data_IF_469268240602
#
_entry.id   IF_469268240602
#
_cell.length_a   1.000
_cell.length_b   1.000
_cell.length_c   1.000
_cell.angle_alpha   90.00
_cell.angle_beta   90.00
_cell.angle_gamma   90.00
#
_symmetry.space_group_name_H-M   'P 1'
#
loop_
_entity.id
_entity.type
_entity.pdbx_description
1 polymer ?
#
# COMPACT_ATOMS: atom_id res chain seq x y z
N UNK A 1 45.63 21.96 59.50
CA UNK A 1 44.22 22.32 58.71
C UNK A 1 44.02 24.03 58.89
N UNK A 2 44.36 24.95 58.25
CA UNK A 2 45.58 25.56 57.09
C UNK A 2 45.04 25.64 56.34
N UNK A 3 44.31 25.89 55.55
CA UNK A 3 44.03 26.06 54.23
C UNK A 3 43.16 27.10 53.72
N UNK A 4 42.04 26.99 54.58
CA UNK A 4 40.49 27.77 54.16
C UNK A 4 40.29 29.33 55.03
N UNK A 5 41.70 29.93 55.61
CA UNK A 5 41.51 31.44 56.58
C UNK A 5 42.11 32.20 56.09
N UNK A 6 42.67 32.17 54.88
CA UNK A 6 43.66 33.14 54.05
C UNK A 6 43.24 33.54 53.08
N UNK A 7 42.07 33.18 52.50
CA UNK A 7 41.17 33.57 51.43
C UNK A 7 39.91 34.54 52.04
N UNK A 8 40.05 34.64 53.25
CA UNK A 8 38.65 35.79 53.81
C UNK A 8 39.06 36.98 54.79
N UNK A 9 40.47 36.87 54.33
CA UNK A 9 41.15 38.64 54.70
C UNK A 9 41.80 38.92 53.94
N UNK A 10 41.64 38.54 52.92
CA UNK A 10 41.99 39.55 50.98
C UNK A 10 40.72 40.61 50.92
N UNK A 11 39.43 40.25 51.05
CA UNK A 11 38.61 40.84 50.46
C UNK A 11 37.63 41.99 51.79
N UNK A 12 38.37 42.16 52.67
CA UNK A 12 38.13 42.97 53.60
C UNK A 12 38.62 44.67 54.22
N UNK A 13 39.77 44.24 53.54
CA UNK A 13 41.60 45.56 52.93
C UNK A 13 40.63 46.40 52.00
N UNK A 14 39.94 46.03 51.18
CA UNK A 14 39.45 47.03 49.78
C UNK A 14 38.03 47.84 50.30
N UNK A 15 37.80 48.35 51.26
CA UNK A 15 36.47 48.37 51.45
C UNK A 15 36.84 49.74 52.22
N UNK A 16 37.50 50.03 52.66
CA UNK A 16 37.69 51.36 53.25
C UNK A 16 39.03 52.41 52.99
N UNK A 17 38.88 53.13 52.08
CA UNK A 17 39.65 54.33 51.66
C UNK A 17 39.85 54.74 49.81
N UNK A 18 38.75 55.54 49.91
CA UNK A 18 38.37 56.51 48.76
C UNK A 18 36.86 56.70 48.51
N UNK A 19 36.34 57.06 48.99
CA UNK A 19 34.74 57.81 48.68
C UNK A 19 35.35 59.26 48.17
N UNK A 20 35.48 59.40 46.69
CA UNK A 20 35.31 61.00 46.38
C UNK A 20 35.30 60.93 44.88
N UNK A 21 34.32 61.14 43.62
CA UNK A 21 34.67 61.56 42.73
C UNK A 21 34.31 60.40 41.49
N UNK A 22 32.89 59.48 41.35
CA UNK A 22 32.65 59.06 40.52
C UNK A 22 31.71 58.16 40.45
N UNK A 23 30.73 58.73 41.92
CA UNK A 23 29.54 57.95 42.27
C UNK A 23 27.95 58.46 41.29
N UNK A 24 28.67 59.55 40.41
CA UNK A 24 27.00 60.12 39.35
C UNK A 24 26.77 59.55 38.32
N UNK A 25 27.86 59.16 37.50
CA UNK A 25 28.24 59.10 36.20
C UNK A 25 27.38 57.17 36.01
N UNK A 26 27.71 56.59 36.96
CA UNK A 26 27.25 55.44 36.80
C UNK A 26 26.07 54.89 36.91
N UNK A 27 25.24 55.64 38.04
CA UNK A 27 23.74 55.70 38.12
C UNK A 27 22.81 56.17 37.15
N UNK A 28 23.07 57.04 36.41
CA UNK A 28 22.25 57.16 35.13
C UNK A 28 22.42 56.67 34.02
N UNK A 29 23.65 56.25 34.33
CA UNK A 29 23.95 54.77 33.06
C UNK A 29 23.28 53.55 32.99
N UNK A 30 23.08 52.89 34.61
CA UNK A 30 22.34 51.85 35.22
C UNK A 30 20.81 52.43 34.72
N UNK A 31 20.38 53.25 35.30
CA UNK A 31 18.96 53.88 35.46
C UNK A 31 18.59 54.28 34.12
N UNK A 32 19.72 54.41 32.94
CA UNK A 32 19.13 54.10 31.72
C UNK A 32 19.02 52.74 31.28
N UNK A 33 19.67 52.13 31.48
CA UNK A 33 19.83 50.70 31.22
C UNK A 33 18.63 50.09 31.40
N UNK A 34 18.34 50.19 32.87
CA UNK A 34 17.50 49.18 33.22
C UNK A 34 16.00 49.84 32.66
N UNK A 35 15.45 51.39 32.62
CA UNK A 35 14.20 51.73 31.62
C UNK A 35 14.45 51.19 30.22
N UNK A 36 15.69 51.01 29.71
CA UNK A 36 15.57 50.12 28.59
C UNK A 36 15.62 48.66 28.28
N UNK A 37 15.75 48.02 28.98
CA UNK A 37 15.37 46.72 29.92
C UNK A 37 14.20 46.97 30.36
N UNK A 38 13.10 47.29 30.87
CA UNK A 38 12.08 47.44 31.13
C UNK A 38 10.84 47.68 29.85
N UNK A 39 11.20 48.86 28.82
CA UNK A 39 10.67 48.91 27.92
C UNK A 39 11.15 47.64 26.69
N UNK A 40 11.84 47.64 26.58
CA UNK A 40 12.05 45.85 26.10
C UNK A 40 11.33 44.74 26.24
N UNK A 41 11.29 45.07 27.80
CA UNK A 41 10.32 44.02 28.69
C UNK A 41 9.00 43.98 28.16
N UNK A 42 8.39 45.14 27.84
CA UNK A 42 7.42 45.66 27.49
C UNK A 42 7.05 45.68 25.61
N UNK A 43 7.95 45.90 24.97
CA UNK A 43 7.88 45.47 23.94
C UNK A 43 7.75 44.58 23.70
N UNK A 44 7.99 43.78 24.07
CA UNK A 44 8.00 42.01 24.58
C UNK A 44 6.87 41.08 24.76
N UNK A 45 6.09 42.22 25.95
CA UNK A 45 5.28 41.12 26.20
C UNK A 45 4.21 41.54 25.30
N UNK A 46 3.91 43.50 24.67
CA UNK A 46 2.60 43.54 24.09
C UNK A 46 3.33 42.23 22.35
N UNK A 47 4.56 42.21 22.14
CA UNK A 47 4.42 41.14 21.05
C UNK A 47 3.94 39.99 21.41
N UNK A 48 4.16 39.06 22.57
CA UNK A 48 3.93 38.22 22.70
C UNK A 48 2.06 38.21 23.07
N UNK A 49 1.57 39.32 23.81
CA UNK A 49 0.04 39.51 23.21
C UNK A 49 -0.51 39.30 21.84
N UNK A 50 -0.03 40.14 21.45
CA UNK A 50 -0.28 40.18 19.55
C UNK A 50 -0.47 38.86 18.76
N UNK A 51 0.77 38.08 19.43
CA UNK A 51 1.33 36.93 18.98
C UNK A 51 0.08 35.32 19.08
N UNK A 52 -0.20 35.74 21.03
CA UNK A 52 -1.68 35.21 21.23
C UNK A 52 -3.09 35.28 20.69
N UNK A 53 -3.17 36.61 20.76
CA UNK A 53 -4.60 37.14 19.51
C UNK A 53 -4.88 36.96 18.10
N UNK A 54 -3.18 37.14 17.86
CA UNK A 54 -3.30 36.55 16.29
C UNK A 54 -3.05 34.52 15.94
N UNK A 55 -3.01 33.78 17.05
CA UNK A 55 -3.33 32.17 17.08
C UNK A 55 -4.53 32.01 17.24
N UNK A 56 -5.18 32.94 18.13
CA UNK A 56 -6.89 32.71 18.52
C UNK A 56 -7.43 33.02 17.44
N UNK A 57 -7.37 34.52 16.45
CA UNK A 57 -7.91 34.33 14.93
C UNK A 57 -7.72 33.49 14.41
N UNK A 58 -6.84 32.92 14.36
CA UNK A 58 -5.76 32.15 13.27
C UNK A 58 -6.78 30.67 13.49
N UNK A 59 -7.32 29.86 14.72
CA UNK A 59 -7.71 29.17 15.21
C UNK A 59 -9.21 29.15 14.83
N UNK A 60 -9.29 30.32 14.87
CA UNK A 60 -11.01 30.82 15.04
C UNK A 60 -11.24 30.76 13.30
N UNK A 61 -10.60 31.05 12.80
CA UNK A 61 -10.70 30.95 11.20
C UNK A 61 -10.16 29.88 10.85
N UNK A 62 -9.55 28.56 11.55
CA UNK A 62 -9.14 27.19 10.95
C UNK A 62 -10.74 26.53 11.40
N UNK A 63 -11.06 26.80 12.23
CA UNK A 63 -13.06 26.16 12.71
C UNK A 63 -13.71 26.51 12.32
N UNK A 64 -13.75 28.09 11.26
CA UNK A 64 -14.76 28.72 10.20
C UNK A 64 -14.28 28.22 8.79
N UNK A 65 -13.67 27.76 8.57
CA UNK A 65 -12.75 27.17 7.21
C UNK A 65 -13.33 25.65 7.38
N UNK A 66 -13.18 24.95 8.49
CA UNK A 66 -13.24 23.30 9.04
C UNK A 66 -14.90 23.28 8.80
N UNK A 67 -15.85 24.06 9.11
CA UNK A 67 -16.85 24.27 9.32
C UNK A 67 -17.53 24.27 8.14
N UNK A 68 -17.15 25.29 6.51
CA UNK A 68 -17.04 25.66 5.71
C UNK A 68 -17.14 24.21 4.57
N UNK A 69 -15.57 23.30 5.04
CA UNK A 69 -15.17 22.26 4.44
C UNK A 69 -16.17 21.00 4.57
N UNK A 70 -16.84 20.99 6.17
CA UNK A 70 -17.67 20.38 6.32
C UNK A 70 -19.24 20.33 5.31
N UNK A 71 -19.39 21.03 4.52
CA UNK A 71 -20.31 21.72 3.36
C UNK A 71 -20.10 20.89 1.34
N UNK A 72 -18.59 20.44 1.56
CA UNK A 72 -17.88 19.60 0.71
C UNK A 72 -17.81 18.15 1.12
N UNK A 73 -18.86 17.60 1.34
CA UNK A 73 -19.45 16.37 1.83
C UNK A 73 -19.33 15.80 0.93
N UNK A 74 -18.46 14.48 0.64
CA UNK A 74 -19.02 13.73 -1.01
C UNK A 74 -20.66 13.45 -0.62
N UNK A 75 -21.47 13.26 -1.78
CA UNK A 75 -22.48 12.57 -1.76
C UNK A 75 -22.55 11.36 -0.92
N UNK A 76 -23.66 10.91 -0.74
CA UNK A 76 -23.88 9.61 -0.06
C UNK A 76 -23.90 8.54 -0.34
N UNK A 77 -23.20 8.58 -1.87
CA UNK A 77 -22.63 7.31 -2.80
C UNK A 77 -21.46 7.14 -2.39
N UNK A 78 -20.37 7.95 -2.55
CA UNK A 78 -19.07 7.75 -2.94
C UNK A 78 -17.88 7.10 -1.37
N UNK A 79 -17.65 5.69 -1.07
CA UNK A 79 -17.42 5.22 -0.60
C UNK A 79 -15.84 5.46 -0.10
N UNK A 80 -15.10 6.02 -1.00
CA UNK A 80 -13.65 5.80 -1.04
C UNK A 80 -13.45 7.48 -0.24
N UNK A 81 -14.11 8.07 -0.56
CA UNK A 81 -14.01 9.77 -0.11
C UNK A 81 -14.30 9.88 1.77
N UNK A 82 -15.63 9.23 1.78
CA UNK A 82 -15.84 9.23 2.99
C UNK A 82 -14.93 8.84 4.25
N UNK A 83 -14.38 7.58 3.85
CA UNK A 83 -13.02 6.78 4.31
C UNK A 83 -11.93 7.45 4.85
N UNK A 84 -11.44 8.15 3.33
CA UNK A 84 -10.44 8.95 3.43
C UNK A 84 -10.47 10.05 4.36
N UNK A 85 -11.90 10.64 4.30
CA UNK A 85 -12.38 11.90 5.46
C UNK A 85 -12.32 11.54 6.71
N UNK A 86 -12.78 10.00 7.17
CA UNK A 86 -13.17 9.96 8.66
C UNK A 86 -11.31 9.73 8.90
N UNK A 87 -10.61 8.91 8.31
CA UNK A 87 -9.00 8.98 7.99
C UNK A 87 -8.35 10.25 8.98
N UNK A 88 -9.30 11.38 7.65
CA UNK A 88 -8.35 12.98 8.28
C UNK A 88 -9.25 13.06 9.33
N UNK A 89 -10.37 13.40 9.55
CA UNK A 89 -10.71 13.64 10.87
C UNK A 89 -10.30 13.30 12.15
N UNK A 90 -9.41 11.84 12.16
CA UNK A 90 -8.89 10.74 13.55
C UNK A 90 -7.16 11.39 13.11
N UNK A 91 -7.16 12.47 12.21
CA UNK A 91 -5.58 13.19 12.15
C UNK A 91 -4.68 11.62 11.25
N UNK A 92 -5.31 11.04 10.64
CA UNK A 92 -4.91 10.07 9.82
C UNK A 92 -4.39 10.65 8.78
N UNK A 93 -4.69 11.61 8.22
CA UNK A 93 -4.34 11.97 6.49
C UNK A 93 -3.61 13.54 6.54
N UNK A 94 -2.72 13.58 5.89
CA UNK A 94 -2.53 13.60 4.07
C UNK A 94 -1.61 12.44 3.83
N UNK A 95 -1.34 11.05 4.84
CA UNK A 95 -0.60 10.38 4.22
C UNK A 95 -1.07 8.82 4.55
N UNK A 96 -2.51 8.47 5.03
CA UNK A 96 -3.15 7.28 4.95
C UNK A 96 -4.33 7.26 3.87
N UNK A 97 -4.13 8.32 3.23
CA UNK A 97 -5.13 8.27 2.03
C UNK A 97 -4.50 7.90 0.25
N UNK A 98 -3.80 6.99 0.78
CA UNK A 98 -3.04 6.07 -0.65
C UNK A 98 -3.03 4.66 -0.58
N UNK A 99 -2.97 3.53 -1.36
CA UNK A 99 -3.14 2.42 -1.70
C UNK A 99 -2.63 1.19 -0.09
N UNK A 100 -1.81 1.86 0.48
CA UNK A 100 -1.33 1.29 1.98
C UNK A 100 -2.58 1.72 3.50
N UNK A 101 -3.49 2.67 2.60
CA UNK A 101 -4.54 2.80 3.75
C UNK A 101 -5.29 2.18 4.14
N UNK A 102 -5.28 1.26 5.13
CA UNK A 102 -5.78 -0.33 5.56
C UNK A 102 -6.34 0.30 6.87
N UNK A 103 -7.85 -0.03 6.69
CA UNK A 103 -9.20 0.51 7.87
C UNK A 103 -8.50 -0.40 9.39
N UNK A 104 -8.94 0.16 10.65
CA UNK A 104 -9.28 -0.63 11.56
C UNK A 104 -7.44 -0.94 12.09
N UNK A 105 -6.77 0.49 11.87
CA UNK A 105 -5.64 0.77 13.08
C UNK A 105 -6.28 1.41 14.60
N UNK A 106 -6.04 0.83 15.32
CA UNK A 106 -6.30 1.03 17.09
C UNK A 106 -4.51 1.75 17.47
N UNK A 107 -4.76 2.40 18.61
CA UNK A 107 -3.29 3.24 18.75
C UNK A 107 -3.12 2.46 20.23
N UNK A 108 -2.07 1.99 20.09
CA UNK A 108 -1.11 1.39 21.37
C UNK A 108 -0.43 1.98 21.60
N UNK A 109 0.31 2.73 22.59
CA UNK A 109 1.26 3.39 23.19
C UNK A 109 1.42 4.78 22.47
N UNK A 110 2.65 5.05 22.25
CA UNK A 110 3.10 6.59 21.74
C UNK A 110 2.77 6.12 19.79
N UNK A 111 2.04 6.65 19.33
CA UNK A 111 1.94 6.94 18.20
C UNK A 111 2.00 5.38 17.01
N UNK A 112 1.75 3.88 17.27
CA UNK A 112 1.37 2.58 16.95
C UNK A 112 -0.23 2.53 17.09
N UNK A 113 0.04 1.94 15.56
CA UNK A 113 -1.38 1.22 15.47
C UNK A 113 -1.01 -0.26 15.12
N UNK A 114 -2.57 -1.27 15.31
CA UNK A 114 -2.28 -2.53 14.84
C UNK A 114 -3.80 -2.74 14.90
N UNK A 115 -3.52 -3.34 13.72
CA UNK A 115 -4.68 -3.93 13.03
C UNK A 115 -4.52 -5.26 12.22
N UNK A 116 -5.25 -6.03 11.28
CA UNK A 116 -5.09 -6.67 10.38
C UNK A 116 -6.57 -7.60 9.44
N UNK A 117 -5.90 -8.44 9.17
CA UNK A 117 -7.59 -9.19 8.54
C UNK A 117 -7.19 -10.76 8.59
N UNK A 118 -8.34 -11.25 8.31
CA UNK A 118 -8.31 -12.22 8.18
C UNK A 118 -9.58 -13.02 6.78
N UNK A 119 -8.79 -13.93 6.43
CA UNK A 119 -10.26 -14.63 5.40
C UNK A 119 -10.34 -16.05 5.22
N UNK A 120 -11.41 -16.30 4.74
CA UNK A 120 -12.10 -18.35 5.06
C UNK A 120 -12.67 -18.18 3.87
N UNK A 121 -12.49 -19.55 3.35
CA UNK A 121 -12.75 -20.26 1.90
C UNK A 121 -13.23 -21.74 2.07
N UNK A 122 -14.85 -22.12 1.51
CA UNK A 122 -15.41 -23.11 1.42
C UNK A 122 -15.09 -23.18 -0.40
N UNK A 123 -14.57 -24.19 -0.64
CA UNK A 123 -14.49 -24.23 -2.70
C UNK A 123 -14.89 -26.01 -2.82
N UNK A 124 -15.91 -25.71 -3.78
CA UNK A 124 -16.71 -26.62 -4.45
C UNK A 124 -15.76 -26.86 -5.66
N UNK A 125 -15.25 -27.79 -6.16
CA UNK A 125 -14.53 -28.08 -7.32
C UNK A 125 -14.90 -29.45 -8.16
N UNK A 126 -15.55 -28.80 -9.46
CA UNK A 126 -15.89 -29.65 -10.17
C UNK A 126 -15.18 -31.18 -10.70
N UNK A 127 -14.24 -30.86 -10.19
CA UNK A 127 -13.25 -31.97 -10.27
C UNK A 127 -13.38 -32.92 -8.79
N UNK A 128 -14.24 -32.81 -8.19
CA UNK A 128 -14.55 -33.26 -6.76
C UNK A 128 -13.45 -33.09 -5.61
N UNK A 129 -12.78 -32.18 -5.93
CA UNK A 129 -11.96 -31.30 -4.67
C UNK A 129 -12.56 -30.25 -3.48
N UNK A 130 -13.46 -31.06 -3.03
CA UNK A 130 -13.78 -29.60 -1.88
C UNK A 130 -13.02 -29.70 -0.34
N UNK A 131 -13.04 -28.31 -0.64
CA UNK A 131 -12.34 -27.78 0.85
C UNK A 131 -12.93 -26.49 1.87
N UNK A 132 -12.29 -26.56 2.86
CA UNK A 132 -11.89 -25.14 3.61
C UNK A 132 -10.52 -24.73 3.94
N UNK A 133 -10.25 -23.43 3.42
CA UNK A 133 -9.48 -23.17 3.39
C UNK A 133 -8.98 -22.00 4.55
N UNK A 134 -8.66 -21.99 5.29
CA UNK A 134 -8.04 -20.38 6.22
C UNK A 134 -7.00 -19.96 5.35
N UNK A 135 -7.54 -19.41 4.39
CA UNK A 135 -6.25 -19.14 3.15
C UNK A 135 -5.53 -17.82 3.70
N UNK A 136 -5.70 -16.77 4.54
CA UNK A 136 -5.09 -15.68 5.15
C UNK A 136 -5.24 -15.11 6.35
N UNK A 137 -4.49 -14.87 7.57
CA UNK A 137 -4.29 -14.40 8.19
C UNK A 137 -2.95 -12.81 8.31
N UNK A 138 -3.43 -11.75 8.04
CA UNK A 138 -2.36 -10.60 8.11
C UNK A 138 -2.40 -9.53 9.29
N UNK A 139 -1.45 -9.61 9.89
CA UNK A 139 -1.43 -8.67 10.79
C UNK A 139 -0.83 -7.50 10.73
N UNK A 140 -1.05 -6.00 10.56
CA UNK A 140 -0.51 -5.18 10.13
C UNK A 140 0.03 -4.36 11.40
N UNK A 141 1.28 -4.00 11.23
CA UNK A 141 1.99 -3.03 12.76
C UNK A 141 2.07 -1.36 11.25
N UNK A 142 1.75 -0.35 11.97
CA UNK A 142 2.06 0.84 11.84
C UNK A 142 2.76 1.60 13.07
N UNK A 143 3.28 2.98 12.29
CA UNK A 143 4.10 3.61 13.22
C UNK A 143 4.48 4.95 12.97
N UNK A 144 3.89 5.97 14.11
CA UNK A 144 4.54 7.32 13.82
C UNK A 144 5.64 7.63 14.50
N UNK A 145 6.80 7.36 13.91
CA UNK A 145 8.29 7.49 14.64
C UNK A 145 8.53 8.49 14.56
N UNK A 146 8.19 9.58 13.65
CA UNK A 146 8.10 10.69 14.02
C UNK A 146 7.14 11.84 13.26
N UNK A 147 7.33 13.11 13.39
CA UNK A 147 6.43 13.37 12.37
C UNK A 147 6.67 13.33 11.00
N UNK A 148 7.80 13.39 10.33
CA UNK A 148 8.68 12.73 8.96
C UNK A 148 9.11 11.55 8.64
N UNK A 149 8.80 10.85 9.73
CA UNK A 149 9.07 9.08 9.82
C UNK A 149 7.98 8.40 9.72
N UNK A 150 7.92 7.86 9.40
CA UNK A 150 6.41 6.34 9.05
C UNK A 150 7.07 5.21 8.90
N UNK A 151 7.01 4.06 9.83
CA UNK A 151 7.05 2.70 9.56
C UNK A 151 5.62 2.00 9.35
N UNK A 152 5.40 1.00 8.39
CA UNK A 152 4.56 0.19 8.15
C UNK A 152 4.78 -1.15 7.85
N UNK A 153 4.48 -2.26 8.86
CA UNK A 153 4.68 -3.74 7.74
C UNK A 153 3.46 -4.78 8.04
N UNK A 154 3.47 -5.68 7.25
CA UNK A 154 2.53 -6.30 7.18
C UNK A 154 2.94 -7.47 6.90
N UNK A 155 2.58 -8.92 8.08
CA UNK A 155 3.09 -10.04 8.08
C UNK A 155 1.71 -10.68 7.47
N UNK A 156 2.36 -12.01 6.56
CA UNK A 156 1.27 -13.01 6.10
C UNK A 156 1.68 -14.21 6.48
N UNK A 157 0.42 -15.00 6.73
CA UNK A 157 0.43 -16.34 7.58
C UNK A 157 -0.59 -16.80 6.13
N UNK A 158 -0.61 -17.39 5.39
CA UNK A 158 -1.36 -18.27 4.17
C UNK A 158 -1.70 -20.22 4.88
N UNK A 159 -2.47 -20.28 4.71
CA UNK A 159 -3.12 -22.16 4.88
C UNK A 159 -2.76 -22.66 6.17
N UNK A 160 -2.73 -21.38 7.32
CA UNK A 160 -2.41 -21.75 9.23
C UNK A 160 -0.57 -21.47 9.55
N UNK A 161 0.53 -21.16 8.22
CA UNK A 161 1.83 -20.81 8.56
C UNK A 161 2.73 -21.98 8.09
N UNK A 162 3.70 -21.35 8.27
CA UNK A 162 4.88 -22.58 8.31
C UNK A 162 4.51 -23.76 8.70
N UNK A 163 4.72 -25.21 8.19
CA UNK A 163 4.73 -26.07 9.09
C UNK A 163 3.49 -26.55 9.17
N UNK A 164 2.58 -26.26 8.77
CA UNK A 164 0.85 -26.23 9.31
C UNK A 164 0.40 -27.99 8.82
N UNK A 165 -0.13 -28.87 9.75
CA UNK A 165 -0.11 -30.14 9.46
C UNK A 165 -1.17 -29.94 8.14
N UNK A 166 -1.23 -30.90 7.56
CA UNK A 166 -1.85 -31.16 6.08
C UNK A 166 -1.85 -32.49 5.92
N UNK A 167 -1.87 -33.39 6.93
CA UNK A 167 -2.24 -34.48 7.03
C UNK A 167 -1.41 -35.15 5.42
N UNK A 168 -1.98 -36.19 5.03
CA UNK A 168 -1.85 -37.08 3.75
C UNK A 168 -1.14 -36.50 2.91
N UNK A 169 -1.84 -35.11 2.83
CA UNK A 169 -1.57 -33.95 1.51
C UNK A 169 -0.17 -33.24 1.27
N UNK A 170 0.21 -33.32 2.90
CA UNK A 170 1.82 -32.55 3.09
C UNK A 170 1.57 -31.62 3.56
N UNK A 171 2.46 -30.54 4.15
CA UNK A 171 2.59 -29.48 4.58
C UNK A 171 2.70 -28.53 3.38
N UNK A 172 1.44 -27.18 3.52
CA UNK A 172 1.56 -26.65 2.68
C UNK A 172 1.60 -24.68 2.87
N UNK A 173 1.83 -24.83 4.18
CA UNK A 173 1.53 -23.15 4.74
C UNK A 173 2.91 -22.68 4.46
N UNK A 174 2.47 -21.13 4.45
CA UNK A 174 3.45 -20.43 4.34
C UNK A 174 3.38 -18.77 5.44
N UNK A 175 4.58 -18.47 5.80
CA UNK A 175 5.13 -17.24 6.72
C UNK A 175 6.10 -16.64 6.11
N UNK A 176 5.40 -15.40 5.37
CA UNK A 176 6.46 -13.88 5.17
C UNK A 176 6.19 -12.46 5.52
N UNK A 177 6.91 -11.68 5.44
CA UNK A 177 6.61 -10.47 5.50
C UNK A 177 6.38 -10.05 4.05
N UNK A 178 5.09 -9.33 3.89
CA UNK A 178 4.85 -9.00 2.52
C UNK A 178 4.91 -7.52 2.21
N UNK A 179 5.44 -6.72 3.25
CA UNK A 179 6.18 -5.62 3.40
C UNK A 179 6.47 -5.03 4.38
N UNK A 180 7.81 -4.31 4.15
CA UNK A 180 8.15 -3.79 5.65
C UNK A 180 8.89 -2.50 5.11
N UNK A 181 8.09 -1.44 5.12
CA UNK A 181 8.62 -0.11 4.74
C UNK A 181 9.02 1.00 5.40
N UNK A 182 10.29 1.92 5.63
CA UNK A 182 10.52 3.02 5.97
C UNK A 182 10.28 4.42 5.20
N UNK A 183 9.42 5.18 5.34
CA UNK A 183 9.18 6.28 4.78
C UNK A 183 9.87 7.75 5.49
N UNK A 184 10.13 8.35 4.74
CA UNK A 184 10.69 10.03 5.25
C UNK A 184 9.84 10.77 4.36
N UNK A 185 9.09 11.61 5.15
CA UNK A 185 8.43 12.54 4.21
C UNK A 185 8.88 13.93 4.38
N UNK A 186 8.99 14.40 2.54
CA UNK A 186 9.37 15.47 2.84
C UNK A 186 8.46 16.54 2.65
N UNK A 187 7.57 16.35 1.70
CA UNK A 187 6.01 17.31 1.41
C UNK A 187 5.48 16.02 0.21
N UNK A 188 4.21 16.54 -0.06
CA UNK A 188 3.38 16.11 -0.91
C UNK A 188 3.97 15.44 -2.11
N UNK A 189 4.88 16.22 -2.98
CA UNK A 189 5.69 16.26 -4.03
C UNK A 189 6.74 15.25 -4.24
N UNK A 190 7.66 14.92 -3.17
CA UNK A 190 8.51 14.01 -2.95
C UNK A 190 9.01 13.60 -1.54
N UNK A 191 9.07 12.36 -1.46
CA UNK A 191 8.61 11.47 -0.29
C UNK A 191 9.82 10.47 -0.46
N UNK A 192 10.78 10.07 0.41
CA UNK A 192 11.88 8.68 0.41
C UNK A 192 10.72 7.40 0.81
N UNK A 193 10.90 6.33 0.27
CA UNK A 193 10.87 5.24 0.60
C UNK A 193 12.18 3.71 0.27
N UNK A 194 12.18 3.35 1.77
CA UNK A 194 12.85 2.03 1.56
C UNK A 194 12.73 1.23 2.19
N UNK A 195 13.15 -0.32 1.79
CA UNK A 195 12.61 -1.47 2.96
C UNK A 195 11.93 -2.36 1.93
N UNK A 196 11.34 -3.56 2.29
CA UNK A 196 10.62 -4.70 1.71
C UNK A 196 9.09 -3.76 1.27
N UNK A 197 9.17 -3.24 -0.52
CA UNK A 197 7.87 -2.51 -1.16
C UNK A 197 6.87 -3.65 -1.72
N UNK A 198 5.39 -3.34 -1.39
CA UNK A 198 4.79 -3.64 -2.60
C UNK A 198 4.80 -2.92 -3.70
N UNK A 199 4.76 -3.48 -4.38
CA UNK A 199 5.81 -2.82 -5.88
C UNK A 199 3.86 -2.11 -6.89
N UNK A 200 4.49 -1.55 -7.19
CA UNK A 200 3.26 -0.39 -7.75
C UNK A 200 2.68 -1.13 -8.85
N UNK A 201 3.39 -2.17 -9.37
CA UNK A 201 3.10 -2.74 -11.05
C UNK A 201 1.56 -3.31 -10.70
N UNK A 202 0.60 -2.78 -11.42
CA UNK A 202 -0.84 -3.06 -10.94
C UNK A 202 -1.50 -2.42 -9.93
N UNK A 203 -2.67 -1.68 -9.88
CA UNK A 203 -3.58 -1.17 -8.66
C UNK A 203 -3.77 -2.48 -8.19
N UNK A 204 -4.01 -3.49 -9.06
CA UNK A 204 -4.54 -4.79 -7.92
C UNK A 204 -3.53 -5.18 -6.47
N UNK A 205 -2.39 -5.43 -7.32
CA UNK A 205 -1.43 -5.86 -6.40
C UNK A 205 -1.38 -4.26 -4.81
N UNK A 206 -2.02 -3.27 -5.07
CA UNK A 206 -1.78 -2.63 -4.14
C UNK A 206 -3.02 -2.69 -3.00
N UNK A 207 -4.19 -2.96 -3.86
CA UNK A 207 -5.47 -3.10 -2.84
C UNK A 207 -5.75 -4.72 -2.56
N UNK A 208 -5.03 -5.79 -2.90
CA UNK A 208 -5.18 -6.89 -2.95
C UNK A 208 -5.82 -7.93 -1.57
N UNK A 209 -6.27 -7.09 -0.27
CA UNK A 209 -6.44 -7.34 0.52
C UNK A 209 -8.16 -7.87 0.90
N UNK A 210 -8.33 -9.08 0.83
CA UNK A 210 -9.72 -10.38 0.70
C UNK A 210 -11.00 -8.91 1.00
N UNK A 211 -10.86 -8.42 2.50
CA UNK A 211 -12.12 -7.45 2.58
C UNK A 211 -12.47 -6.73 1.90
N UNK A 212 -11.36 -6.23 0.90
CA UNK A 212 -11.46 -4.84 0.11
C UNK A 212 -12.12 -5.44 -1.15
N UNK A 213 -11.61 -6.85 -1.46
CA UNK A 213 -12.21 -7.36 -2.58
C UNK A 213 -13.79 -7.71 -2.69
N UNK A 214 -14.22 -7.47 -3.78
CA UNK A 214 -16.21 -8.38 -3.89
C UNK A 214 -15.81 -9.66 -4.54
N UNK A 215 -14.77 -10.14 -4.78
CA UNK A 215 -15.03 -11.63 -4.98
C UNK A 215 -13.75 -12.08 -4.22
N UNK A 216 -13.56 -13.29 -3.96
CA UNK A 216 -12.45 -13.51 -3.43
C UNK A 216 -11.25 -14.54 -3.92
N UNK A 217 -11.96 -15.20 -5.50
CA UNK A 217 -10.32 -15.35 -6.05
C UNK A 217 -10.37 -14.11 -7.16
N UNK A 218 -8.81 -13.88 -7.27
CA UNK A 218 -8.18 -12.68 -7.73
C UNK A 218 -8.39 -13.09 -9.03
N UNK A 219 -8.52 -11.89 -9.87
CA UNK A 219 -8.38 -12.07 -11.62
C UNK A 219 -6.96 -12.79 -11.76
N UNK A 220 -7.10 -13.65 -13.10
CA UNK A 220 -6.09 -14.34 -14.01
C UNK A 220 -4.77 -13.10 -14.35
N UNK A 221 -4.88 -12.45 -14.90
CA UNK A 221 -4.04 -11.37 -15.48
C UNK A 221 -3.32 -10.95 -13.80
N UNK A 222 -3.57 -11.06 -12.55
CA UNK A 222 -3.16 -10.58 -11.21
C UNK A 222 -2.72 -11.50 -10.83
N UNK A 223 -2.95 -12.77 -11.25
CA UNK A 223 -2.03 -13.91 -10.90
C UNK A 223 -0.92 -14.71 -11.75
N UNK A 224 -1.13 -14.55 -12.87
CA UNK A 224 -0.15 -14.93 -13.88
C UNK A 224 0.91 -14.36 -14.35
N UNK A 225 0.67 -12.94 -14.48
CA UNK A 225 1.36 -11.88 -14.88
C UNK A 225 1.80 -10.05 -14.23
N UNK A 226 1.09 -9.96 -13.54
CA UNK A 226 1.13 -9.26 -12.07
C UNK A 226 1.40 -9.65 -10.92
N UNK A 227 2.03 -10.98 -10.75
CA UNK A 227 2.06 -11.70 -10.01
C UNK A 227 2.06 -11.31 -7.88
N UNK A 228 0.16 -10.45 -7.89
CA UNK A 228 -0.10 -10.17 -6.57
C UNK A 228 0.47 -10.50 -5.60
N UNK A 229 0.59 -9.69 -4.42
CA UNK A 229 1.86 -9.51 -3.36
C UNK A 229 3.17 -9.41 -3.32
N UNK A 230 3.75 -8.95 -4.75
CA UNK A 230 4.94 -8.34 -5.04
C UNK A 230 5.45 -7.66 -4.76
N UNK A 231 6.06 -8.28 -3.25
CA UNK A 231 7.18 -7.67 -2.57
C UNK A 231 8.24 -7.73 -3.09
N UNK A 232 9.25 -6.70 -3.18
CA UNK A 232 10.20 -6.33 -3.83
C UNK A 232 11.57 -5.19 -2.71
N UNK A 233 12.60 -5.70 -2.29
CA UNK A 233 13.67 -5.70 -1.41
C UNK A 233 14.40 -4.17 -2.28
N UNK A 234 14.20 -2.88 -1.61
CA UNK A 234 14.75 -1.56 -2.45
C UNK A 234 14.30 0.00 -2.04
N UNK A 235 14.39 0.92 -2.63
CA UNK A 235 14.24 2.16 -2.36
C UNK A 235 13.28 3.13 -3.36
N UNK A 236 13.35 4.03 -3.47
CA UNK A 236 13.20 5.16 -3.61
C UNK A 236 12.10 6.58 -3.67
N UNK A 237 11.37 7.03 -4.74
CA UNK A 237 10.42 8.35 -4.45
C UNK A 237 9.22 8.01 -4.62
N UNK A 238 8.26 8.80 -3.85
CA UNK A 238 6.91 8.63 -4.58
C UNK A 238 6.06 10.01 -3.80
N UNK A 239 5.35 10.74 -4.28
CA UNK A 239 4.53 11.97 -4.16
C UNK A 239 3.29 12.07 -5.12
N UNK A 240 2.53 13.37 -4.56
CA UNK A 240 1.35 13.89 -4.98
C UNK A 240 1.27 15.00 -5.75
N UNK A 241 0.87 15.30 -6.88
CA UNK A 241 0.72 16.82 -7.09
C UNK A 241 -1.17 17.04 -7.07
N UNK A 242 -1.40 17.89 -6.64
CA UNK A 242 -2.50 18.40 -7.46
C UNK A 242 -2.95 19.19 -8.12
N UNK A 243 -2.89 19.09 -9.48
CA UNK A 243 -3.11 20.19 -10.86
C UNK A 243 -4.21 20.80 -10.69
N UNK A 244 -5.50 20.75 -9.68
CA UNK A 244 -6.91 21.39 -9.42
C UNK A 244 -6.74 20.89 -8.47
N UNK A 245 -8.52 21.65 -7.69
CA UNK A 245 -8.82 21.26 -6.46
C UNK A 245 -9.71 19.95 -6.92
N UNK A 246 -10.00 19.49 -7.67
CA UNK A 246 -10.43 18.18 -7.79
C UNK A 246 -9.65 16.84 -8.18
N UNK A 247 -8.81 17.39 -9.08
CA UNK A 247 -7.87 16.28 -9.51
C UNK A 247 -6.25 15.89 -8.41
N UNK A 248 -6.17 15.12 -8.80
CA UNK A 248 -4.59 14.14 -7.95
C UNK A 248 -4.32 13.15 -8.78
N UNK A 249 -2.55 13.53 -8.80
CA UNK A 249 -2.09 13.00 -9.93
C UNK A 249 -0.67 12.38 -8.68
N UNK A 250 -0.48 10.83 -8.69
CA UNK A 250 0.53 10.43 -8.09
C UNK A 250 1.43 9.66 -8.80
N UNK A 251 2.69 9.83 -8.25
CA UNK A 251 3.82 8.92 -9.02
C UNK A 251 4.59 7.74 -7.87
N UNK A 252 5.04 6.73 -8.27
CA UNK A 252 5.94 5.75 -7.14
C UNK A 252 6.91 5.49 -8.20
N UNK A 253 8.41 5.73 -8.29
CA UNK A 253 9.24 4.96 -8.85
C UNK A 253 10.48 4.29 -7.85
N UNK A 254 10.63 2.71 -8.03
CA UNK A 254 11.45 2.48 -7.28
C UNK A 254 12.92 1.67 -8.22
N UNK A 255 13.91 1.68 -7.52
CA UNK A 255 14.72 1.05 -7.29
C UNK A 255 14.93 -0.85 -6.57
N UNK A 256 14.71 -1.69 -7.09
CA UNK A 256 14.54 -2.99 -6.57
C UNK A 256 15.22 -4.03 -7.12
N UNK A 257 15.67 -5.18 -6.09
CA UNK A 257 16.35 -5.93 -6.96
C UNK A 257 15.75 -6.75 -8.09
N UNK A 258 14.25 -6.85 -8.38
CA UNK A 258 13.86 -7.42 -9.63
C UNK A 258 13.01 -8.77 -9.27
N UNK A 259 12.67 -9.17 -10.99
CA UNK A 259 12.84 -10.83 -10.66
C UNK A 259 13.97 -11.68 -11.03
N UNK A 260 13.53 -12.82 -10.95
CA UNK A 260 14.86 -13.56 -10.75
C UNK A 260 14.63 -15.45 -11.36
N UNK A 261 14.54 -15.43 -12.65
CA UNK A 261 14.24 -16.52 -13.77
C UNK A 261 15.36 -17.67 -13.75
N UNK A 262 16.22 -17.24 -14.02
CA UNK A 262 17.00 -18.33 -14.33
C UNK A 262 19.00 -18.13 -13.98
N UNK A 263 19.05 -19.22 -13.66
CA UNK A 263 20.96 -19.18 -13.22
C UNK A 263 21.35 -19.62 -14.04
N UNK A 264 23.29 -19.45 -14.47
CA UNK A 264 23.61 -19.93 -15.57
C UNK A 264 24.43 -21.44 -15.44
N UNK A 265 23.59 -22.21 -14.47
CA UNK A 265 23.80 -23.37 -14.73
C UNK A 265 22.52 -24.48 -15.19
N UNK A 266 21.56 -23.47 -15.51
CA UNK A 266 20.01 -23.88 -16.23
C UNK A 266 19.16 -23.84 -14.97
N UNK A 267 19.32 -23.96 -13.63
CA UNK A 267 18.51 -23.83 -12.52
C UNK A 267 17.28 -22.46 -12.50
N UNK A 268 16.05 -23.23 -13.77
CA UNK A 268 14.99 -21.87 -13.82
C UNK A 268 14.12 -22.17 -12.85
N UNK A 269 13.22 -20.65 -12.30
CA UNK A 269 12.83 -20.36 -11.55
C UNK A 269 11.21 -21.52 -11.54
N UNK A 270 10.74 -21.90 -12.48
CA UNK A 270 10.09 -22.88 -12.85
C UNK A 270 9.54 -23.77 -14.24
N UNK A 271 9.12 -24.50 -14.47
CA UNK A 271 8.69 -25.38 -15.79
C UNK A 271 7.50 -24.78 -15.96
N UNK A 272 6.16 -24.18 -15.35
CA UNK A 272 5.60 -23.81 -15.60
C UNK A 272 4.97 -22.66 -15.84
N UNK A 273 4.33 -22.34 -17.32
CA UNK A 273 4.74 -21.05 -17.99
C UNK A 273 3.61 -20.24 -17.22
N UNK A 274 1.97 -20.29 -17.18
CA UNK A 274 1.43 -19.84 -16.44
C UNK A 274 1.61 -19.01 -14.81
N UNK A 275 2.76 -20.06 -13.82
CA UNK A 275 3.56 -19.62 -13.02
C UNK A 275 4.84 -19.16 -13.13
N UNK A 276 5.26 -18.64 -14.12
CA UNK A 276 7.15 -18.33 -14.85
C UNK A 276 6.91 -16.87 -14.04
N UNK A 277 6.22 -15.98 -14.00
CA UNK A 277 6.43 -14.79 -13.35
C UNK A 277 6.47 -14.68 -11.76
N UNK A 278 5.62 -15.45 -11.36
CA UNK A 278 5.28 -15.27 -9.86
C UNK A 278 6.47 -16.54 -9.51
N UNK A 279 6.63 -17.20 -9.82
CA UNK A 279 8.13 -18.03 -9.74
C UNK A 279 9.39 -17.89 -9.39
N UNK A 280 9.19 -16.44 -10.51
CA UNK A 280 10.58 -15.67 -10.90
C UNK A 280 10.57 -14.42 -10.11
N UNK A 281 9.65 -13.93 -8.65
CA UNK A 281 10.04 -13.45 -7.49
C UNK A 281 11.32 -13.23 -7.06
N UNK A 282 12.21 -11.99 -6.88
CA UNK A 282 13.35 -11.85 -6.82
C UNK A 282 13.48 -12.42 -4.76
N UNK A 283 14.72 -12.23 -4.55
CA UNK A 283 15.47 -12.55 -3.26
C UNK A 283 15.05 -11.16 -2.62
N UNK A 284 15.06 -11.36 -1.10
CA UNK A 284 14.71 -10.46 -0.26
C UNK A 284 16.49 -9.86 0.22
N UNK A 285 17.28 -10.11 -0.21
CA UNK A 285 18.58 -10.44 0.17
C UNK A 285 19.62 -10.31 -0.72
N UNK A 286 19.65 -10.37 -1.79
CA UNK A 286 20.60 -10.68 -2.91
C UNK A 286 19.94 -10.64 -4.23
N UNK A 287 20.52 -10.00 -4.90
CA UNK A 287 20.24 -9.66 -6.32
C UNK A 287 20.52 -11.24 -7.18
N UNK A 288 20.04 -11.57 -8.30
CA UNK A 288 20.90 -12.63 -8.78
C UNK A 288 21.82 -12.66 -10.18
N UNK A 289 21.47 -10.85 -10.54
CA UNK A 289 22.39 -10.12 -11.51
C UNK A 289 23.18 -9.10 -10.77
N UNK A 290 23.87 -8.33 -11.31
CA UNK A 290 24.18 -7.16 -10.66
C UNK A 290 24.04 -6.32 -11.16
N UNK A 291 22.30 -5.61 -11.20
CA UNK A 291 21.54 -4.85 -12.12
C UNK A 291 20.18 -4.74 -11.47
N UNK A 292 19.86 -3.90 -10.45
CA UNK A 292 18.79 -3.35 -10.37
C UNK A 292 17.71 -3.53 -11.12
N UNK A 293 16.73 -3.48 -10.81
CA UNK A 293 15.23 -3.17 -11.70
C UNK A 293 14.62 -2.32 -11.51
N UNK A 294 14.01 -1.66 -12.39
CA UNK A 294 12.91 -0.26 -12.14
C UNK A 294 11.28 -0.69 -11.93
N UNK A 295 10.91 -0.30 -11.00
CA UNK A 295 9.66 -0.28 -11.05
C UNK A 295 8.59 1.06 -10.88
N UNK A 296 7.71 1.38 -11.26
CA UNK A 296 7.42 2.74 -11.22
C UNK A 296 5.53 2.52 -11.52
N UNK A 297 4.70 3.42 -10.85
CA UNK A 297 3.44 3.76 -11.79
C UNK A 297 2.91 5.20 -11.33
N UNK A 298 2.33 6.20 -12.42
CA UNK A 298 1.71 7.15 -12.46
C UNK A 298 0.01 6.73 -12.48
N UNK A 299 -0.64 7.99 -11.54
CA UNK A 299 -2.18 7.43 -11.45
C UNK A 299 -2.67 8.68 -11.22
N UNK A 300 -3.71 9.10 -12.42
CA UNK A 300 -4.17 10.51 -12.41
C UNK A 300 -5.78 10.28 -12.21
N UNK A 301 -6.39 10.60 -11.07
CA UNK A 301 -7.63 11.09 -10.76
C UNK A 301 -7.88 12.81 -11.36
N UNK A 302 -9.04 12.92 -12.27
CA UNK A 302 -9.28 14.10 -12.93
C UNK A 302 -10.70 14.78 -11.90
N UNK A 303 -11.37 13.54 -11.27
CA UNK A 303 -11.95 14.33 -10.11
C UNK A 303 -12.51 12.61 -9.35
N UNK A 304 -13.19 13.01 -8.21
CA UNK A 304 -13.64 11.77 -7.32
C UNK A 304 -14.39 10.78 -7.80
N UNK A 305 -13.85 9.38 -7.49
CA UNK A 305 -14.17 8.18 -8.53
C UNK A 305 -14.08 7.85 -9.58
N UNK A 306 -12.92 8.56 -10.40
CA UNK A 306 -12.31 8.25 -11.37
C UNK A 306 -10.95 7.72 -11.23
N UNK A 307 -9.71 7.10 -11.55
CA UNK A 307 -8.54 6.75 -11.50
C UNK A 307 -8.18 5.78 -12.80
N UNK A 308 -7.35 6.31 -13.44
CA UNK A 308 -6.40 5.62 -14.60
C UNK A 308 -5.18 5.87 -14.15
N UNK A 309 -4.66 4.43 -14.11
CA UNK A 309 -2.75 4.58 -13.94
C UNK A 309 -2.49 3.82 -15.02
N UNK A 310 -0.87 3.82 -15.02
CA UNK A 310 0.07 3.00 -16.10
C UNK A 310 0.99 3.05 -15.24
N UNK A 311 1.48 1.62 -15.15
CA UNK A 311 2.36 0.89 -13.93
C UNK A 311 3.56 -0.01 -15.28
N UNK A 312 4.70 0.11 -14.78
CA UNK A 312 6.09 -0.97 -15.04
C UNK A 312 6.83 -1.46 -14.45
N UNK A 313 7.60 -2.54 -14.65
CA UNK A 313 9.08 -3.17 -13.89
C UNK A 313 9.66 -3.46 -14.88
N UNK A 314 10.65 -3.15 -14.98
CA UNK A 314 11.74 -3.59 -15.97
C UNK A 314 13.52 -3.91 -15.66
N UNK A 315 13.97 -5.01 -15.84
CA UNK A 315 15.12 -5.80 -15.06
C UNK A 315 15.35 -6.45 -15.93
N UNK A 316 16.52 -6.92 -15.66
CA UNK A 316 17.10 -8.61 -16.11
C UNK A 316 16.70 -9.39 -15.11
N UNK A 317 16.71 -10.35 -15.28
CA UNK A 317 16.18 -11.93 -14.99
C UNK A 317 16.70 -13.47 -14.72
N UNK A 318 18.48 -12.61 -15.49
CA UNK A 318 19.62 -13.80 -15.59
C UNK A 318 19.90 -13.25 -14.99
N UNK A 319 21.33 -14.63 -14.57
CA UNK A 319 22.54 -14.26 -14.19
C UNK A 319 23.55 -13.78 -15.03
N UNK A 320 23.86 -13.66 -16.27
CA UNK A 320 24.55 -13.04 -17.14
C UNK A 320 24.24 -11.96 -17.57
N UNK A 321 22.87 -10.77 -17.01
CA UNK A 321 22.43 -10.19 -17.66
C UNK A 321 22.13 -9.23 -19.13
N UNK A 322 21.82 -10.93 -19.86
CA UNK A 322 21.82 -10.67 -21.17
C UNK A 322 19.90 -11.01 -21.35
N UNK A 323 19.17 -11.01 -20.22
CA UNK A 323 17.93 -11.38 -20.98
C UNK A 323 17.04 -10.54 -19.62
N UNK A 324 16.11 -9.39 -20.39
CA UNK A 324 15.67 -8.51 -19.61
C UNK A 324 14.23 -8.72 -20.13
N UNK A 325 13.50 -8.63 -18.48
CA UNK A 325 12.06 -8.60 -18.58
C UNK A 325 11.58 -6.94 -18.84
N UNK A 326 10.47 -6.90 -19.38
CA UNK A 326 9.74 -5.60 -19.06
C UNK A 326 7.78 -6.17 -18.97
N UNK A 327 7.44 -5.89 -17.87
CA UNK A 327 5.63 -5.94 -18.05
C UNK A 327 5.34 -4.22 -17.47
N UNK A 328 4.55 -4.54 -18.70
CA UNK A 328 3.55 -2.87 -18.55
C UNK A 328 2.30 -3.25 -18.09
N UNK A 329 1.49 -2.37 -17.00
CA UNK A 329 0.27 -2.78 -17.20
C UNK A 329 -0.72 -1.28 -17.26
N UNK A 330 -1.86 -1.17 -17.23
CA UNK A 330 -3.08 -0.59 -17.25
C UNK A 330 -3.82 -0.58 -16.55
N UNK A 331 -4.03 0.34 -15.47
CA UNK A 331 -5.87 -0.22 -14.50
C UNK A 331 -7.00 1.18 -14.48
N UNK A 332 -7.89 1.00 -14.03
CA UNK A 332 -8.99 1.85 -13.99
C UNK A 332 -9.62 1.63 -12.63
N UNK A 333 -10.65 2.46 -12.73
CA UNK A 333 -11.29 2.69 -11.22
C UNK A 333 -12.56 3.52 -11.99
N UNK A 334 -13.61 3.71 -11.62
CA UNK A 334 -14.47 4.53 -12.20
C UNK A 334 -15.85 4.02 -11.12
N UNK A 335 -16.37 5.02 -10.42
CA UNK A 335 -16.94 5.02 -9.57
C UNK A 335 -18.45 6.39 -9.44
N UNK A 336 -19.50 5.65 -9.44
CA UNK A 336 -20.42 7.12 -9.76
C UNK A 336 -21.59 6.11 -8.99
N UNK A 337 -22.39 6.51 -8.07
CA UNK A 337 -23.51 6.30 -7.16
C UNK A 337 -22.78 4.69 -6.40
N UNK A 338 -24.36 3.87 -7.27
CA UNK A 338 -24.37 2.63 -6.81
C UNK A 338 -23.35 1.54 -8.10
N UNK A 339 -22.95 2.32 -9.09
CA UNK A 339 -22.14 1.48 -10.16
C UNK A 339 -20.81 1.66 -9.96
N UNK A 340 -19.70 0.67 -9.71
CA UNK A 340 -18.52 0.85 -10.42
C UNK A 340 -17.69 -0.73 -11.03
N UNK A 341 -16.72 0.25 -11.92
CA UNK A 341 -16.16 -0.54 -12.77
C UNK A 341 -14.53 -0.64 -12.89
N UNK A 342 -13.98 -1.12 -12.48
CA UNK A 342 -12.77 -1.81 -12.29
C UNK A 342 -12.35 -2.64 -13.10
N UNK A 343 -11.00 -2.22 -13.27
CA UNK A 343 -10.30 -3.49 -14.65
C UNK A 343 -8.76 -3.26 -14.55
N UNK A 344 -8.01 -3.86 -14.62
CA UNK A 344 -6.22 -3.93 -15.30
C UNK A 344 -6.14 -4.77 -16.16
N UNK A 345 -5.41 -4.48 -17.19
CA UNK A 345 -4.67 -5.12 -18.12
C UNK A 345 -3.09 -5.21 -18.38
N UNK A 346 -2.22 -6.14 -18.81
CA UNK A 346 -1.16 -6.30 -18.54
C UNK A 346 -0.08 -6.85 -19.31
N UNK A 347 0.94 -6.56 -19.58
CA UNK A 347 1.56 -7.28 -21.00
C UNK A 347 3.19 -7.45 -20.15
N UNK A 348 3.85 -8.56 -20.67
CA UNK A 348 5.35 -8.73 -20.50
C UNK A 348 5.84 -9.38 -22.10
N UNK A 349 7.08 -8.44 -21.91
CA UNK A 349 8.25 -8.69 -22.94
C UNK A 349 9.63 -9.00 -22.68
N UNK A 350 9.57 -9.89 -23.24
CA UNK A 350 11.01 -11.01 -22.25
C UNK A 350 12.14 -11.95 -23.44
N UNK A 351 13.31 -11.09 -23.45
CA UNK A 351 14.55 -11.26 -24.11
C UNK A 351 14.82 -12.77 -23.77
N UNK A 352 14.74 -13.38 -24.40
CA UNK A 352 15.49 -15.12 -24.61
C UNK A 352 16.80 -15.54 -25.35
N UNK A 353 17.81 -14.79 -25.06
CA UNK A 353 19.03 -15.13 -26.15
C UNK A 353 19.52 -16.11 -25.57
N UNK A 354 20.38 -16.61 -26.67
CA UNK A 354 21.56 -17.38 -26.27
C UNK A 354 21.49 -19.04 -25.24
N UNK A 355 22.41 -19.11 -24.92
CA UNK A 355 22.61 -20.37 -23.77
C UNK A 355 23.38 -20.26 -22.54
N UNK A 356 22.30 -21.36 -21.27
CA UNK A 356 23.26 -21.68 -20.27
C UNK A 356 24.16 -22.05 -20.38
N UNK A 357 25.51 -22.36 -19.25
CA UNK A 357 26.54 -23.40 -19.28
C UNK A 357 26.11 -24.33 -19.44
N UNK A 358 25.10 -25.17 -19.20
CA UNK A 358 25.05 -26.28 -19.68
C UNK A 358 24.46 -26.94 -21.61
N UNK A 359 24.73 -25.47 -21.82
CA UNK A 359 24.49 -25.67 -23.46
C UNK A 359 22.95 -25.33 -23.48
N UNK A 360 21.69 -25.88 -22.81
CA UNK A 360 20.43 -25.45 -23.15
C UNK A 360 19.82 -23.72 -23.75
N UNK A 361 19.17 -23.77 -24.73
CA UNK A 361 19.06 -22.59 -25.27
C UNK A 361 17.63 -22.11 -23.78
N UNK A 362 18.11 -20.65 -23.39
CA UNK A 362 17.30 -19.65 -22.69
C UNK A 362 16.22 -19.73 -23.42
N UNK A 363 15.31 -19.91 -24.69
CA UNK A 363 13.88 -20.29 -25.08
C UNK A 363 13.29 -21.24 -24.48
N UNK A 364 14.29 -22.34 -23.87
CA UNK A 364 13.77 -23.73 -23.44
C UNK A 364 13.34 -23.44 -22.05
N UNK A 365 13.73 -22.23 -21.11
CA UNK A 365 14.55 -22.27 -19.71
C UNK A 365 13.20 -20.60 -19.20
N UNK A 366 13.49 -19.74 -20.40
CA UNK A 366 12.59 -18.56 -20.21
C UNK A 366 11.24 -18.98 -21.28
N UNK A 367 9.96 -18.50 -20.07
CA UNK A 367 9.04 -18.29 -20.79
C UNK A 367 8.61 -17.14 -21.79
N UNK A 368 7.71 -17.21 -22.50
CA UNK A 368 7.65 -16.25 -23.93
C UNK A 368 6.59 -14.58 -23.55
N UNK A 369 6.69 -13.96 -24.38
CA UNK A 369 5.78 -12.82 -23.72
C UNK A 369 4.20 -13.04 -23.46
N UNK A 370 3.47 -12.60 -22.71
CA UNK A 370 2.21 -13.02 -21.63
C UNK A 370 1.28 -11.45 -21.64
N UNK A 371 0.20 -11.29 -22.21
CA UNK A 371 -0.60 -10.51 -22.31
C UNK A 371 -2.12 -11.46 -21.70
N UNK A 372 -2.69 -10.10 -20.47
CA UNK A 372 -3.96 -10.57 -20.11
C UNK A 372 -4.52 -9.34 -19.59
N UNK A 373 -5.92 -9.37 -19.03
CA UNK A 373 -6.87 -8.62 -18.15
C UNK A 373 -8.01 -9.04 -17.85
N UNK A 374 -8.47 -8.28 -17.00
CA UNK A 374 -10.25 -8.25 -16.49
C UNK A 374 -10.38 -7.02 -16.45
N UNK A 375 -11.88 -6.90 -16.55
CA UNK A 375 -13.09 -5.95 -16.60
C UNK A 375 -14.03 -6.46 -15.17
N UNK A 376 -14.74 -5.30 -14.37
CA UNK A 376 -15.32 -6.07 -13.89
C UNK A 376 -16.18 -4.90 -12.99
N UNK A 377 -17.42 -4.94 -13.47
CA UNK A 377 -18.68 -4.05 -13.22
C UNK A 377 -19.35 -4.84 -11.51
N UNK A 378 -19.14 -3.48 -11.66
CA UNK A 378 -19.96 -3.71 -9.72
C UNK A 378 -21.74 -3.27 -9.40
N UNK A 379 -22.40 -3.42 -8.66
CA UNK A 379 -23.45 -2.89 -8.41
C UNK A 379 -23.62 -3.33 -7.51
N UNK A 380 -23.89 -1.94 -6.04
CA UNK A 380 -23.56 -1.79 -4.35
C UNK A 380 -25.64 -1.18 -4.57
N UNK A 381 -26.15 -2.08 -3.72
CA UNK A 381 -27.59 -1.67 -3.32
C UNK A 381 -28.20 -2.19 -1.99
N UNK A 382 -29.30 -1.87 -1.55
CA UNK A 382 -29.76 -2.45 0.10
C UNK A 382 -31.10 -2.47 -0.32
N UNK A 383 -31.65 -3.72 -0.51
CA UNK A 383 -33.32 -4.17 -0.20
C UNK A 383 -34.09 -3.18 0.62
N UNK A 384 -35.00 -2.50 0.96
CA UNK A 384 -35.69 -1.61 1.33
C UNK A 384 -36.69 -2.61 2.53
N UNK A 385 -36.95 -3.46 1.65
CA UNK A 385 -37.44 -4.57 2.60
C UNK A 385 -36.87 -5.39 4.07
N UNK A 386 -35.30 -5.36 3.78
CA UNK A 386 -34.35 -6.50 4.88
C UNK A 386 -33.84 -5.27 5.76
N UNK A 387 -33.97 -4.08 5.77
CA UNK A 387 -33.71 -3.03 6.53
C UNK A 387 -35.01 -2.70 7.05
N UNK A 388 -36.37 -2.92 6.65
CA UNK A 388 -37.73 -2.63 7.31
C UNK A 388 -37.81 -3.79 8.23
N UNK A 389 -37.55 -5.17 7.99
CA UNK A 389 -37.95 -6.47 8.25
C UNK A 389 -37.26 -6.40 9.58
N UNK A 390 -35.78 -6.69 9.40
CA UNK A 390 -34.42 -6.83 10.34
C UNK A 390 -33.71 -5.39 10.53
N UNK A 391 -34.26 -4.17 10.70
CA UNK A 391 -32.86 -3.17 10.76
C UNK A 391 -32.12 -3.03 11.77
N UNK A 392 -31.93 -4.34 12.66
CA UNK A 392 -30.59 -4.39 13.65
C UNK A 392 -29.49 -5.26 12.70
N UNK A 393 -29.97 -5.70 11.82
CA UNK A 393 -29.18 -6.73 11.13
C UNK A 393 -28.79 -5.75 9.54
N UNK A 394 -29.35 -5.44 9.14
CA UNK A 394 -29.69 -4.63 8.27
C UNK A 394 -29.27 -3.18 8.13
N UNK A 395 -28.70 -2.48 8.40
CA UNK A 395 -28.58 -0.99 8.81
C UNK A 395 -27.44 -0.44 7.58
N UNK A 396 -27.56 0.56 7.47
CA UNK A 396 -26.79 1.90 6.92
C UNK A 396 -25.18 1.57 6.36
N UNK A 397 -24.80 0.40 7.59
CA UNK A 397 -23.40 0.49 6.94
C UNK A 397 -23.46 -1.29 6.11
N UNK A 398 -24.74 -1.68 6.14
CA UNK A 398 -24.83 -2.99 5.14
C UNK A 398 -24.92 -2.60 3.78
N UNK A 399 -24.46 -3.41 2.98
CA UNK A 399 -24.46 -3.36 1.46
C UNK A 399 -24.63 -4.85 0.56
N UNK A 400 -24.96 -4.83 -0.23
CA UNK A 400 -25.30 -6.05 -1.32
C UNK A 400 -24.69 -5.40 -2.63
N UNK A 401 -23.95 -6.43 -2.86
CA UNK A 401 -23.13 -6.15 -4.70
C UNK A 401 -23.18 -7.21 -5.19
N UNK A 402 -24.14 -7.00 -6.54
CA UNK A 402 -24.00 -7.59 -7.88
C UNK A 402 -22.53 -7.89 -8.29
N UNK A 403 -22.07 -8.72 -9.14
CA UNK A 403 -20.39 -8.00 -9.57
C UNK A 403 -20.63 -9.58 -10.62
N UNK A 404 -19.78 -8.89 -11.97
CA UNK A 404 -19.19 -9.69 -12.87
C UNK A 404 -18.33 -9.93 -13.36
N UNK A 405 -17.25 -10.63 -13.07
CA UNK A 405 -15.82 -10.27 -13.48
C UNK A 405 -15.90 -11.35 -15.23
N UNK A 406 -15.04 -10.39 -15.71
CA UNK A 406 -14.40 -11.12 -17.40
C UNK A 406 -13.53 -11.21 -17.34
N UNK A 407 -12.70 -12.28 -17.81
CA UNK A 407 -11.05 -12.13 -17.47
C UNK A 407 -10.31 -12.85 -19.13
N UNK A 408 -9.28 -12.46 -19.57
CA UNK A 408 -8.38 -13.49 -20.39
C UNK A 408 -6.95 -13.35 -20.12
N UNK A 409 -6.86 -14.94 -20.37
CA UNK A 409 -4.97 -14.69 -20.22
C UNK A 409 -4.42 -15.10 -21.56
N UNK A 410 -3.44 -14.82 -22.47
CA UNK A 410 -2.39 -15.27 -23.64
C UNK A 410 -1.07 -15.70 -22.72
N UNK A 411 -1.07 -16.57 -21.96
CA UNK A 411 0.35 -17.02 -21.58
C UNK A 411 1.07 -17.39 -22.21
N UNK A 412 2.67 -16.91 -22.69
CA UNK A 412 3.53 -17.44 -23.38
C UNK A 412 4.35 -18.76 -22.84
N UNK A 413 4.26 -19.78 -23.58
CA UNK A 413 4.88 -20.93 -23.56
C UNK A 413 6.70 -21.01 -23.38
N UNK A 414 7.52 -22.10 -22.79
CA UNK A 414 8.70 -22.61 -23.03
C UNK A 414 9.15 -23.28 -24.31
N UNK A 415 10.10 -23.01 -24.72
CA UNK A 415 10.43 -23.20 -26.38
C UNK A 415 10.08 -22.56 -27.73
N UNK A 416 10.78 -21.86 -28.54
CA UNK A 416 10.38 -21.06 -29.54
C UNK A 416 9.01 -21.51 -30.41
N UNK A 417 9.27 -22.48 -30.82
CA UNK A 417 7.71 -23.48 -31.39
C UNK A 417 6.36 -23.52 -30.66
N UNK A 418 6.37 -23.28 -29.18
CA UNK A 418 5.04 -23.77 -28.48
C UNK A 418 4.08 -23.08 -28.97
N UNK A 419 2.77 -23.16 -28.83
CA UNK A 419 1.70 -22.37 -28.73
C UNK A 419 1.79 -21.63 -27.44
N UNK A 420 0.78 -20.80 -26.86
CA UNK A 420 0.75 -19.88 -26.10
C UNK A 420 -0.54 -20.74 -25.38
N UNK A 421 -0.60 -20.89 -24.22
CA UNK A 421 -1.74 -20.63 -23.45
C UNK A 421 -2.47 -19.84 -23.19
N UNK A 422 -4.19 -20.03 -23.39
CA UNK A 422 -5.32 -18.98 -23.52
C UNK A 422 -6.39 -19.93 -22.73
N UNK A 423 -6.84 -18.69 -21.60
CA UNK A 423 -7.59 -19.03 -20.59
C UNK A 423 -8.72 -17.90 -20.80
N UNK A 424 -10.14 -18.11 -20.29
CA UNK A 424 -10.97 -17.01 -20.35
C UNK A 424 -11.94 -17.61 -18.95
N UNK A 425 -12.14 -16.73 -18.48
CA UNK A 425 -13.16 -16.55 -17.17
C UNK A 425 -14.29 -15.70 -17.03
N UNK A 426 -14.99 -16.36 -16.56
CA UNK A 426 -16.16 -15.21 -16.50
C UNK A 426 -16.85 -15.63 -14.90
N UNK A 427 -17.07 -14.70 -13.74
CA UNK A 427 -17.17 -14.82 -12.60
C UNK A 427 -18.36 -14.17 -12.27
N UNK A 428 -19.81 -14.25 -12.38
CA UNK A 428 -20.92 -13.96 -11.73
C UNK A 428 -20.45 -14.13 -9.97
N UNK A 429 -20.54 -13.54 -9.12
CA UNK A 429 -20.81 -13.33 -7.85
C UNK A 429 -21.91 -12.32 -6.79
N UNK A 430 -22.30 -12.66 -6.07
CA UNK A 430 -22.86 -11.75 -4.87
C UNK A 430 -21.86 -11.88 -3.86
N UNK A 431 -22.31 -10.69 -2.75
CA UNK A 431 -21.94 -10.30 -1.82
C UNK A 431 -22.39 -9.85 -0.63
N UNK A 432 -22.26 -9.74 0.49
CA UNK A 432 -23.33 -9.06 1.32
C UNK A 432 -21.42 -8.25 2.62
N UNK A 433 -21.52 -7.24 2.37
CA UNK A 433 -21.19 -6.67 3.68
C UNK A 433 -22.18 -6.12 4.79
N UNK A 434 -21.55 -6.67 6.13
CA UNK A 434 -22.38 -6.63 7.06
C UNK A 434 -22.33 -4.93 7.93
N UNK A 435 -21.36 -5.36 7.69
CA UNK A 435 -20.52 -3.83 7.95
C UNK A 435 -19.25 -3.43 6.60
N UNK A 436 -18.96 -2.23 6.05
CA UNK A 436 -17.91 -1.79 5.45
C UNK A 436 -16.75 -2.70 5.33
N UNK A 437 -16.27 -3.84 6.53
CA UNK A 437 -14.96 -4.25 7.22
C UNK A 437 -15.49 -5.97 7.12
N UNK A 438 -16.17 -6.18 6.86
CA UNK A 438 -16.81 -7.57 6.90
C UNK A 438 -17.62 -8.51 6.09
N UNK A 439 -16.89 -9.18 5.06
CA UNK A 439 -17.97 -9.31 3.77
C UNK A 439 -18.09 -10.94 3.69
N UNK A 440 -18.89 -10.88 3.51
CA UNK A 440 -19.31 -12.34 3.18
C UNK A 440 -19.66 -12.87 1.27
N UNK A 441 -19.26 -13.73 0.85
CA UNK A 441 -18.91 -13.63 -0.77
C UNK A 441 -19.31 -15.10 -1.34
N UNK A 442 -20.22 -14.68 -2.07
CA UNK A 442 -20.69 -16.74 -3.18
C UNK A 442 -20.11 -15.64 -4.42
N UNK A 443 -19.19 -16.83 -5.32
CA UNK A 443 -19.11 -16.55 -6.23
C UNK A 443 -18.49 -17.96 -7.42
N UNK A 444 -19.05 -18.04 -8.89
CA UNK A 444 -19.38 -19.04 -9.42
C UNK A 444 -17.97 -18.99 -10.79
N UNK A 445 -16.66 -19.55 -10.71
CA UNK A 445 -15.69 -19.33 -11.38
C UNK A 445 -16.13 -20.08 -12.51
N UNK A 446 -16.60 -19.62 -13.99
CA UNK A 446 -16.42 -20.52 -15.43
C UNK A 446 -15.33 -20.37 -15.85
N UNK A 447 -14.24 -21.35 -16.35
CA UNK A 447 -13.25 -21.44 -17.15
C UNK A 447 -13.39 -21.94 -18.39
N UNK A 448 -12.76 -21.26 -19.36
CA UNK A 448 -12.41 -22.00 -20.38
C UNK A 448 -11.39 -21.86 -21.08
N UNK A 449 -10.80 -23.37 -21.17
CA UNK A 449 -9.31 -23.50 -21.48
C UNK A 449 -9.63 -22.82 -23.61
N UNK A 450 -8.52 -22.50 -24.08
CA UNK A 450 -8.30 -22.37 -25.47
C UNK A 450 -6.71 -22.62 -25.77
N UNK A 451 -6.88 -23.80 -26.35
CA UNK A 451 -5.85 -24.08 -27.35
C UNK A 451 -5.77 -24.99 -28.21
N UNK A 452 -4.70 -25.51 -29.02
CA UNK A 452 -4.68 -26.64 -29.76
C UNK A 452 -4.07 -28.12 -29.14
N UNK A 453 -3.41 -27.79 -27.72
CA UNK A 453 -2.72 -28.49 -27.22
C UNK A 453 -3.54 -28.80 -25.66
N UNK A 454 -4.69 -27.77 -25.31
CA UNK A 454 -5.33 -27.81 -23.97
C UNK A 454 -6.33 -28.57 -23.98
N UNK A 455 -6.38 -29.38 -23.50
CA UNK A 455 -7.92 -30.18 -23.11
C UNK A 455 -8.59 -29.89 -22.15
N UNK A 456 -9.84 -29.20 -22.67
CA UNK A 456 -10.84 -29.03 -21.60
C UNK A 456 -10.73 -29.95 -20.30
N UNK A 457 -10.73 -28.86 -18.87
CA UNK A 457 -10.70 -29.69 -18.00
C UNK A 457 -11.91 -29.20 -16.94
N UNK A 458 -12.29 -30.19 -16.38
CA UNK A 458 -13.14 -30.02 -15.57
C UNK A 458 -12.66 -29.17 -13.94
N UNK A 459 -12.63 -27.72 -14.05
CA UNK A 459 -12.02 -26.88 -13.36
C UNK A 459 -13.08 -25.79 -12.50
N UNK A 460 -14.17 -26.06 -13.27
CA UNK A 460 -15.17 -24.84 -12.64
C UNK A 460 -15.44 -24.89 -11.02
N UNK A 461 -15.16 -23.83 -10.45
CA UNK A 461 -15.58 -23.51 -9.19
C UNK A 461 -16.44 -22.75 -8.08
N UNK A 462 -17.53 -23.24 -7.07
CA UNK A 462 -17.84 -22.51 -6.49
C UNK A 462 -17.68 -22.14 -5.26
N UNK A 463 -17.26 -20.90 -5.02
CA UNK A 463 -16.67 -20.52 -3.92
C UNK A 463 -17.50 -19.42 -3.21
N UNK A 464 -17.18 -20.01 -1.46
CA UNK A 464 -18.18 -19.17 -0.37
C UNK A 464 -16.59 -18.45 -0.05
N UNK A 465 -16.92 -17.37 0.81
CA UNK A 465 -15.65 -16.58 1.32
C UNK A 465 -16.41 -15.74 2.57
N UNK A 466 -16.13 -15.85 3.75
CA UNK A 466 -15.70 -14.79 4.64
C UNK A 466 -14.69 -13.92 4.85
N UNK A 467 -14.49 -12.79 4.62
CA UNK A 467 -13.22 -11.57 5.53
C UNK A 467 -13.50 -10.65 6.07
N UNK A 468 -12.79 -10.69 7.49
CA UNK A 468 -12.86 -9.35 8.11
C UNK A 468 -11.98 -8.93 8.52
N UNK A 469 -11.69 -6.99 8.69
CA UNK A 469 -10.84 -6.63 9.36
C UNK A 469 -10.85 -6.38 10.85
N UNK A 470 -9.85 -6.48 11.28
CA UNK A 470 -9.91 -6.71 12.46
C UNK A 470 -9.08 -5.61 13.73
#
# INVERSE_FOLDING_TARGET
MKKYLILSICLIIFTSGIVTSYAQESNEFLNAKIASMEKQLQDLKEQFQKQQENSEVEKEELLTLKKNLRGLAPDEGDYWAKKAFELQEKGLAPTFGKQYAKPFLRRFGRNTYVGGYMDHELVFDEGGNDFFDQHRLIPFIYSDVSDRIKFATEIEFEHGGTDSPGGVIGQSGEMKIEFATLDFLINDAINYRGGIILSPLGKYNLVHDSPLQDLAIRPMVTRNIIPTTLSEAGMGFFGTFYPTELSKLDYEIYFVNGFQALQDDGDQATSSAEKFIRSSRGSLKADNNTNFAIVGRLAYSPFLGLEVAGSFHTGNIDERNRNRQTIVALDWTYQKGAFELVGEMAKTMTDRDGTVSTGEEVSDLIAQDSFGYYIEPRYHFMPEFLTSVAPKFFNEFSTFTAVLRFGATDMGNFGYDDGKIRRTRITPGFNYRYTEDTVFKAEYLINLEHGRELEEVSNNQLVFSVSTYF
#
